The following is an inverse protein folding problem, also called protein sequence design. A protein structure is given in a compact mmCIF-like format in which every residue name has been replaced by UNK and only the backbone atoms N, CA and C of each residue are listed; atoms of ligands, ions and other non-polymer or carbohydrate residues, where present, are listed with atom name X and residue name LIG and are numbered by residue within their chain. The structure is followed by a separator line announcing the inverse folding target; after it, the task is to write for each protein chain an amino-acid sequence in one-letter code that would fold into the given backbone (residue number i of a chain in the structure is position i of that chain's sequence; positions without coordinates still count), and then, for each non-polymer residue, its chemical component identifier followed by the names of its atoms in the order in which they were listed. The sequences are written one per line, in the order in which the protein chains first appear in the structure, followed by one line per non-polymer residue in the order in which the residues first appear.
data_IF_688772639171
#
_entry.id   IF_688772639171
#
_cell.length_a   1.000
_cell.length_b   1.000
_cell.length_c   1.000
_cell.angle_alpha   90.00
_cell.angle_beta   90.00
_cell.angle_gamma   90.00
#
_symmetry.space_group_name_H-M   'P 1'
#
loop_
_entity.id
_entity.type
_entity.pdbx_description
1 polymer ?
#
# COMPACT_ATOMS: atom_id res chain seq x y z
N UNK A 1 34.77 -7.70 -8.46
CA UNK A 1 34.53 -8.18 -10.51
C UNK A 1 35.01 -7.45 -11.09
N UNK A 2 36.33 -7.73 -11.58
CA UNK A 2 37.16 -6.71 -12.63
C UNK A 2 35.69 -6.66 -13.64
N UNK A 3 35.45 -5.18 -14.12
CA UNK A 3 34.70 -4.83 -15.33
C UNK A 3 35.50 -4.75 -16.67
N UNK A 4 35.22 -5.89 -17.92
CA UNK A 4 36.05 -6.22 -18.97
C UNK A 4 36.86 -4.46 -19.19
N UNK A 5 37.47 -4.28 -19.93
CA UNK A 5 37.81 -3.16 -20.49
C UNK A 5 38.61 -3.51 -22.03
N UNK A 6 38.04 -2.60 -23.03
CA UNK A 6 38.57 -3.31 -23.91
C UNK A 6 40.12 -1.87 -24.47
N UNK A 7 41.62 -2.84 -24.76
CA UNK A 7 42.41 -2.07 -24.69
C UNK A 7 42.18 -0.94 -26.55
N UNK A 8 43.00 -0.07 -25.88
CA UNK A 8 43.29 0.85 -27.18
C UNK A 8 43.61 0.35 -28.14
N UNK A 9 45.08 -0.73 -28.16
CA UNK A 9 45.56 -1.81 -29.00
C UNK A 9 44.06 -2.62 -29.55
N UNK A 10 43.37 -3.17 -28.98
CA UNK A 10 42.56 -3.83 -29.39
C UNK A 10 41.56 -3.29 -30.01
N UNK A 11 40.81 -2.05 -29.61
CA UNK A 11 40.05 -1.48 -30.11
C UNK A 11 40.65 -0.99 -31.79
N UNK A 12 41.90 -0.51 -31.95
CA UNK A 12 42.75 -0.54 -33.21
C UNK A 12 42.45 -1.06 -34.31
N UNK A 13 42.67 -2.56 -33.89
CA UNK A 13 42.48 -3.77 -34.77
C UNK A 13 41.39 -4.18 -35.44
N UNK A 14 40.46 -3.55 -34.71
CA UNK A 14 38.89 -3.62 -35.27
C UNK A 14 38.32 -3.48 -36.44
N UNK A 15 37.88 -4.10 -37.57
CA UNK A 15 38.07 -3.86 -39.21
C UNK A 15 36.29 -3.25 -38.86
N UNK A 16 36.25 -2.14 -39.32
CA UNK A 16 34.39 -1.81 -40.05
C UNK A 16 34.35 -2.26 -40.83
N UNK A 17 32.90 -2.53 -41.69
CA UNK A 17 32.86 -2.20 -42.79
C UNK A 17 32.80 -0.68 -42.72
N UNK A 18 33.11 0.16 -43.92
CA UNK A 18 32.80 1.40 -43.98
C UNK A 18 31.95 1.77 -45.53
N UNK A 19 30.38 1.94 -45.65
CA UNK A 19 29.48 1.88 -46.84
C UNK A 19 29.94 3.20 -47.30
N UNK A 20 29.65 3.39 -48.62
CA UNK A 20 29.93 5.02 -49.09
C UNK A 20 28.83 6.13 -48.21
N UNK A 21 29.85 7.20 -48.72
CA UNK A 21 28.87 8.03 -47.92
C UNK A 21 27.66 8.35 -48.12
N UNK A 22 26.98 8.71 -49.25
CA UNK A 22 25.32 8.94 -49.42
C UNK A 22 24.38 7.48 -48.47
N UNK A 23 25.45 5.99 -48.82
CA UNK A 23 24.55 5.26 -47.51
C UNK A 23 25.23 5.16 -45.96
N UNK A 24 26.31 5.75 -45.80
CA UNK A 24 26.59 6.29 -44.30
C UNK A 24 25.16 7.58 -43.59
N UNK A 25 24.89 8.54 -44.69
CA UNK A 25 23.74 9.60 -44.47
C UNK A 25 22.58 8.32 -44.32
N UNK A 26 22.24 7.96 -45.43
CA UNK A 26 20.93 7.02 -45.42
C UNK A 26 20.68 6.37 -43.60
N UNK A 27 21.99 5.35 -43.71
CA UNK A 27 21.85 4.79 -42.26
C UNK A 27 22.29 5.52 -41.15
N UNK A 28 22.50 6.69 -40.81
CA UNK A 28 22.41 8.06 -39.68
C UNK A 28 21.17 8.28 -39.76
N UNK A 29 20.63 8.69 -41.40
CA UNK A 29 18.67 9.03 -40.96
C UNK A 29 17.65 8.13 -40.65
N UNK A 30 17.90 7.29 -40.88
CA UNK A 30 17.07 5.49 -40.83
C UNK A 30 17.55 5.72 -39.49
N UNK A 31 18.19 5.64 -38.20
CA UNK A 31 18.71 5.07 -37.12
C UNK A 31 18.03 6.36 -36.07
N UNK A 32 17.86 7.72 -36.35
CA UNK A 32 17.55 8.68 -35.69
C UNK A 32 16.32 8.76 -35.78
N UNK A 33 15.55 8.08 -36.99
CA UNK A 33 14.12 8.27 -36.95
C UNK A 33 13.48 7.22 -36.04
N UNK A 34 14.22 5.63 -36.44
CA UNK A 34 13.66 4.68 -35.15
C UNK A 34 14.17 5.12 -33.59
N UNK A 35 15.21 5.86 -33.50
CA UNK A 35 15.57 6.55 -32.19
C UNK A 35 14.37 7.44 -31.49
N UNK A 36 14.03 8.25 -32.60
CA UNK A 36 13.21 8.99 -32.31
C UNK A 36 11.27 8.24 -31.99
N UNK A 37 11.24 7.51 -32.82
CA UNK A 37 10.58 6.36 -32.40
C UNK A 37 10.20 5.54 -31.51
N UNK A 38 11.01 5.50 -31.04
CA UNK A 38 11.58 4.82 -29.46
C UNK A 38 11.32 5.86 -28.28
N UNK A 39 11.68 6.56 -28.50
CA UNK A 39 11.41 8.21 -27.75
C UNK A 39 9.85 7.97 -27.31
N UNK A 40 9.18 8.39 -28.46
CA UNK A 40 7.85 8.36 -28.59
C UNK A 40 7.58 7.41 -27.55
N UNK A 41 7.51 6.11 -27.49
CA UNK A 41 6.74 5.25 -27.24
C UNK A 41 6.99 4.95 -25.79
N UNK A 42 8.09 5.51 -25.43
CA UNK A 42 8.60 5.31 -23.73
C UNK A 42 8.09 5.81 -23.11
N UNK A 43 8.39 7.33 -23.57
CA UNK A 43 7.42 8.31 -23.07
C UNK A 43 6.04 7.97 -23.21
N UNK A 44 5.49 7.76 -24.05
CA UNK A 44 4.03 7.69 -23.90
C UNK A 44 3.39 6.27 -22.59
N UNK A 45 4.29 4.99 -22.49
CA UNK A 45 4.31 4.35 -21.52
C UNK A 45 4.42 4.67 -20.23
N UNK A 46 5.55 5.64 -20.16
CA UNK A 46 5.30 6.58 -19.03
C UNK A 46 4.26 7.61 -18.31
N UNK A 47 3.49 8.35 -19.40
CA UNK A 47 2.85 8.73 -19.40
C UNK A 47 1.14 7.66 -18.79
N UNK A 48 1.28 7.03 -19.70
CA UNK A 48 0.01 6.05 -19.10
C UNK A 48 -0.03 5.49 -17.67
N UNK A 49 1.40 5.06 -17.67
CA UNK A 49 1.87 4.58 -15.96
C UNK A 49 1.40 5.75 -14.91
N UNK A 50 1.84 7.05 -15.41
CA UNK A 50 1.33 8.22 -14.42
C UNK A 50 0.04 8.01 -14.13
N UNK A 51 -0.92 8.16 -15.60
CA UNK A 51 -2.45 8.11 -15.59
C UNK A 51 -3.16 7.09 -14.55
N UNK A 52 -2.63 5.45 -14.91
CA UNK A 52 -3.17 5.05 -14.32
C UNK A 52 -2.51 4.60 -12.60
N UNK A 53 -2.09 5.11 -12.13
CA UNK A 53 -1.41 5.34 -10.66
C UNK A 53 -2.77 7.00 -10.18
N UNK A 54 -2.54 8.02 -11.16
CA UNK A 54 -3.88 8.79 -10.40
C UNK A 54 -5.08 8.48 -10.80
N UNK A 55 -5.42 7.67 -11.54
CA UNK A 55 -6.93 7.09 -11.74
C UNK A 55 -7.17 6.23 -10.74
N UNK A 56 -6.21 5.03 -9.95
CA UNK A 56 -6.14 4.47 -9.26
C UNK A 56 -6.30 5.06 -7.18
N UNK A 57 -5.60 6.44 -7.58
CA UNK A 57 -5.87 7.63 -6.43
C UNK A 57 -7.49 8.23 -6.40
N UNK A 58 -7.66 8.83 -7.24
CA UNK A 58 -9.15 9.02 -7.94
C UNK A 58 -10.56 8.01 -7.33
N UNK A 59 -9.99 7.05 -8.34
CA UNK A 59 -10.91 5.67 -7.53
C UNK A 59 -11.02 5.84 -6.30
N UNK A 60 -10.16 5.74 -5.13
CA UNK A 60 -10.14 5.66 -3.43
C UNK A 60 -10.40 6.75 -2.98
N UNK A 61 -10.51 8.24 -3.20
CA UNK A 61 -10.96 9.31 -3.11
C UNK A 61 -12.22 9.52 -3.30
N UNK A 62 -13.21 9.12 -4.88
CA UNK A 62 -14.34 8.75 -4.57
C UNK A 62 -14.94 7.83 -3.77
N UNK A 63 -14.09 7.04 -3.39
CA UNK A 63 -14.88 5.40 -2.72
C UNK A 63 -15.01 6.11 -1.44
N UNK A 64 -13.89 6.95 -0.70
CA UNK A 64 -13.94 7.92 0.43
C UNK A 64 -15.35 8.72 1.07
N UNK A 65 -15.40 9.61 -0.11
CA UNK A 65 -16.47 10.52 -0.40
C UNK A 65 -18.01 10.15 -0.43
N UNK A 66 -17.98 8.32 -0.69
CA UNK A 66 -19.61 7.61 -1.00
C UNK A 66 -20.06 8.40 -2.50
N UNK A 67 -18.62 8.23 -3.17
CA UNK A 67 -19.20 9.19 -5.12
C UNK A 67 -18.80 8.16 -5.99
N UNK A 68 -17.60 7.03 -5.54
CA UNK A 68 -17.88 5.89 -6.43
C UNK A 68 -19.30 5.19 -6.63
N UNK A 69 -19.94 4.94 -6.09
CA UNK A 69 -21.02 4.10 -6.09
C UNK A 69 -22.69 4.68 -5.93
N UNK A 70 -23.30 4.72 -6.11
CA UNK A 70 -24.86 5.37 -5.77
C UNK A 70 -24.92 4.65 -4.47
N UNK A 71 -25.81 5.48 -3.92
CA UNK A 71 -26.58 5.09 -2.54
C UNK A 71 -27.94 4.28 -2.58
N UNK A 72 -27.74 2.98 -1.80
CA UNK A 72 -29.01 2.28 -1.91
C UNK A 72 -29.89 3.11 -0.54
N UNK A 73 -31.03 3.33 -0.59
CA UNK A 73 -32.09 3.82 0.12
C UNK A 73 -32.35 2.78 1.78
N UNK A 74 -32.52 1.40 0.73
CA UNK A 74 -32.99 0.39 1.87
C UNK A 74 -31.53 0.06 2.51
N UNK A 75 -30.34 0.43 2.34
CA UNK A 75 -29.29 -0.18 3.31
C UNK A 75 -29.94 0.02 4.71
N UNK A 76 -29.27 -0.67 5.85
CA UNK A 76 -29.52 -0.16 7.58
C UNK A 76 -28.32 0.85 7.30
N UNK A 77 -28.83 2.00 8.08
CA UNK A 77 -27.54 2.81 7.99
C UNK A 77 -26.86 2.82 9.46
N UNK A 78 -25.68 3.19 8.70
CA UNK A 78 -24.27 2.98 9.31
C UNK A 78 -24.33 3.31 10.82
N UNK A 79 -25.36 4.29 11.53
CA UNK A 79 -25.60 4.38 13.16
C UNK A 79 -26.12 3.13 13.37
N UNK A 80 -26.85 2.12 13.18
CA UNK A 80 -27.27 1.01 13.86
C UNK A 80 -26.39 -0.32 13.63
N UNK A 81 -25.38 0.11 12.95
CA UNK A 81 -23.79 -1.07 13.07
C UNK A 81 -23.27 -0.38 14.30
N UNK A 82 -22.96 0.88 13.66
CA UNK A 82 -21.99 1.31 14.74
C UNK A 82 -22.05 1.15 16.65
N UNK A 83 -23.49 1.33 16.58
CA UNK A 83 -24.44 1.17 17.55
C UNK A 83 -23.97 -0.52 18.62
N UNK A 84 -24.56 -1.16 17.14
CA UNK A 84 -23.84 -2.95 17.49
C UNK A 84 -22.97 -2.83 17.65
N UNK A 85 -21.34 -2.50 17.30
CA UNK A 85 -20.09 -2.62 17.59
C UNK A 85 -20.09 -1.66 18.91
N UNK A 86 -20.44 -0.65 19.26
CA UNK A 86 -20.05 0.11 20.82
C UNK A 86 -21.66 0.54 21.17
N UNK A 87 -22.52 -0.17 21.91
CA UNK A 87 -23.75 0.67 22.32
C UNK A 87 -23.86 2.15 23.46
N UNK A 88 -22.42 2.66 23.05
CA UNK A 88 -22.05 3.83 23.74
C UNK A 88 -21.84 4.74 22.78
N UNK A 89 -21.60 4.71 21.33
CA UNK A 89 -21.72 5.02 20.54
C UNK A 89 -22.20 6.50 19.77
N UNK A 90 -22.02 7.73 19.92
CA UNK A 90 -22.34 8.89 19.82
C UNK A 90 -21.57 9.56 18.52
N UNK A 91 -22.09 10.07 16.85
CA UNK A 91 -21.54 10.61 16.40
C UNK A 91 -21.02 11.83 16.09
N UNK A 92 -19.46 11.25 16.10
CA UNK A 92 -18.56 12.67 16.02
C UNK A 92 -19.30 13.93 15.13
N UNK A 93 -19.78 14.73 15.80
CA UNK A 93 -20.70 16.02 15.18
C UNK A 93 -19.23 16.82 15.03
N UNK A 94 -18.42 17.19 14.48
CA UNK A 94 -17.52 17.76 14.30
C UNK A 94 -17.57 19.37 13.16
N UNK A 95 -18.80 19.38 12.79
CA UNK A 95 -18.92 20.36 11.83
C UNK A 95 -18.39 20.47 10.61
N UNK A 96 -18.32 19.46 10.28
CA UNK A 96 -17.33 19.15 8.87
C UNK A 96 -18.44 19.71 7.88
N UNK A 97 -17.29 20.53 6.88
CA UNK A 97 -17.91 21.17 5.70
C UNK A 97 -18.09 20.42 4.72
N UNK A 98 -17.90 18.82 4.94
CA UNK A 98 -18.01 17.97 3.67
C UNK A 98 -19.45 17.45 3.64
N UNK A 99 -20.18 17.82 2.74
CA UNK A 99 -21.77 16.53 2.44
C UNK A 99 -21.42 15.58 2.72
N UNK A 100 -21.55 14.50 3.66
CA UNK A 100 -21.62 12.85 4.15
C UNK A 100 -23.17 12.65 2.90
N UNK A 101 -22.93 11.40 2.74
CA UNK A 101 -23.96 10.73 2.08
C UNK A 101 -24.83 10.82 3.70
N UNK A 102 -26.26 10.65 3.66
CA UNK A 102 -27.41 10.82 4.51
C UNK A 102 -27.15 9.32 5.99
N UNK A 103 -26.82 8.00 5.28
CA UNK A 103 -26.63 6.77 5.50
C UNK A 103 -25.15 6.37 6.52
N UNK A 104 -24.24 7.71 6.14
CA UNK A 104 -22.66 7.65 6.77
C UNK A 104 -22.76 7.95 8.15
N UNK A 105 -22.04 7.48 8.51
CA UNK A 105 -21.72 8.32 9.98
C UNK A 105 -20.06 8.63 10.08
N UNK A 106 -19.65 9.19 11.14
CA UNK A 106 -18.35 9.79 11.09
C UNK A 106 -17.70 9.07 12.51
N UNK A 107 -16.54 8.33 12.53
CA UNK A 107 -16.13 7.63 13.63
C UNK A 107 -14.44 7.63 13.74
N UNK A 108 -14.13 7.56 14.91
CA UNK A 108 -12.85 7.33 15.04
C UNK A 108 -11.99 5.93 14.78
N UNK A 109 -10.95 6.11 14.51
CA UNK A 109 -10.68 4.62 13.83
C UNK A 109 -10.19 3.51 14.67
N UNK A 110 -10.05 4.21 16.01
CA UNK A 110 -10.23 3.33 17.34
C UNK A 110 -11.31 2.27 17.97
N UNK A 111 -12.25 3.02 16.97
CA UNK A 111 -13.87 2.70 17.66
C UNK A 111 -13.85 1.31 16.74
N UNK A 112 -13.44 1.36 15.38
CA UNK A 112 -13.56 0.50 14.32
C UNK A 112 -13.11 -0.77 14.76
N UNK A 113 -11.78 -0.47 15.36
CA UNK A 113 -10.82 -1.68 15.76
C UNK A 113 -10.88 -2.79 16.71
N UNK A 114 -11.17 -4.22 16.43
CA UNK A 114 -10.62 -4.87 17.78
C UNK A 114 -9.21 -4.82 18.50
N UNK A 115 -8.58 -4.41 17.42
CA UNK A 115 -6.69 -4.68 17.58
C UNK A 115 -6.31 -3.45 17.21
N UNK A 116 -5.92 -2.24 17.79
CA UNK A 116 -4.78 -1.31 17.10
C UNK A 116 -3.72 -1.04 18.13
N UNK A 117 -2.31 -1.38 17.72
CA UNK A 117 -1.11 -1.13 18.54
C UNK A 117 0.16 -1.34 17.55
N UNK A 118 0.98 -0.75 18.07
CA UNK A 118 2.36 -1.06 17.19
C UNK A 118 2.64 -2.61 17.73
N UNK A 119 3.36 -3.11 16.88
CA UNK A 119 4.17 -4.68 17.39
C UNK A 119 5.30 -4.19 18.31
N UNK A 120 5.96 -5.25 19.07
CA UNK A 120 7.05 -5.26 19.96
C UNK A 120 8.49 -5.19 19.40
N UNK A 121 9.35 -4.78 20.09
CA UNK A 121 10.85 -4.83 19.57
C UNK A 121 11.04 -6.45 19.96
N UNK A 122 11.64 -7.28 18.73
CA UNK A 122 11.83 -8.47 19.29
C UNK A 122 13.40 -9.03 19.10
N UNK A 123 13.60 -9.47 20.05
CA UNK A 123 14.84 -10.78 19.95
C UNK A 123 15.06 -11.36 19.21
N UNK A 124 16.07 -11.20 17.67
CA UNK A 124 16.32 -11.68 16.85
C UNK A 124 17.14 -13.33 17.19
N UNK A 125 16.53 -14.38 16.24
CA UNK A 125 17.78 -15.55 16.33
C UNK A 125 18.41 -15.77 14.81
N UNK A 126 19.53 -15.99 14.91
CA UNK A 126 20.55 -16.25 13.25
C UNK A 126 20.42 -17.38 13.10
N UNK A 127 19.93 -18.69 14.02
CA UNK A 127 20.20 -20.26 13.99
C UNK A 127 18.71 -20.54 13.76
N UNK A 128 17.68 -20.14 14.15
CA UNK A 128 16.47 -20.38 14.62
C UNK A 128 15.50 -19.80 13.41
N UNK A 129 14.64 -20.32 12.26
CA UNK A 129 13.81 -19.64 11.12
C UNK A 129 12.74 -20.04 11.12
N UNK A 130 12.11 -20.47 12.25
CA UNK A 130 10.71 -20.64 12.24
C UNK A 130 9.49 -19.95 12.50
N UNK A 131 9.98 -18.63 13.39
CA UNK A 131 9.15 -17.77 13.18
C UNK A 131 9.39 -16.67 12.58
N UNK A 132 9.01 -16.00 11.58
CA UNK A 132 9.47 -14.90 10.98
C UNK A 132 8.70 -13.48 11.98
N UNK A 133 9.33 -12.16 11.82
CA UNK A 133 9.21 -11.54 12.27
C UNK A 133 8.57 -10.23 11.03
N UNK A 134 7.66 -9.85 11.19
CA UNK A 134 7.16 -8.83 10.05
C UNK A 134 7.77 -7.57 10.47
N UNK A 135 8.21 -6.92 9.18
CA UNK A 135 9.45 -5.54 9.31
C UNK A 135 8.53 -4.46 8.48
N UNK A 136 9.18 -3.55 8.33
CA UNK A 136 8.96 -2.26 7.55
C UNK A 136 9.69 -2.95 5.82
N UNK A 137 10.87 -3.75 5.94
CA UNK A 137 10.90 -4.24 4.39
C UNK A 137 9.90 -5.29 4.10
N UNK A 138 9.12 -5.97 4.70
CA UNK A 138 8.31 -6.89 4.00
C UNK A 138 6.74 -6.16 3.40
N UNK A 139 6.37 -5.11 3.84
CA UNK A 139 6.19 -3.87 2.91
C UNK A 139 6.96 -3.64 1.59
N UNK A 140 6.70 -4.39 0.54
CA UNK A 140 7.20 -4.26 -0.68
C UNK A 140 7.11 -2.63 -1.42
N UNK A 141 8.17 -2.18 -2.05
CA UNK A 141 7.62 -0.64 -2.41
C UNK A 141 7.02 -0.40 -3.80
N UNK A 142 6.59 -1.70 -4.50
CA UNK A 142 6.62 -1.72 -5.60
C UNK A 142 4.66 -2.45 -5.39
N UNK A 143 4.45 -2.66 -4.35
CA UNK A 143 3.13 -3.23 -3.87
C UNK A 143 3.41 -4.53 -3.37
N UNK A 144 2.40 -5.10 -2.32
CA UNK A 144 2.15 -6.60 -2.13
C UNK A 144 3.00 -6.80 -0.80
N UNK A 145 3.73 -8.40 -0.09
CA UNK A 145 3.81 -8.61 1.22
C UNK A 145 4.81 -9.96 0.55
N UNK A 146 6.24 -9.44 1.53
CA UNK A 146 7.33 -10.53 0.83
C UNK A 146 8.01 -10.71 2.41
N UNK A 147 7.52 -12.41 3.06
CA UNK A 147 8.53 -12.88 4.26
C UNK A 147 10.07 -13.01 3.82
N UNK A 148 10.55 -13.00 2.56
CA UNK A 148 12.05 -13.33 1.89
C UNK A 148 13.30 -12.90 2.93
N UNK A 149 12.58 -11.21 2.82
CA UNK A 149 13.81 -10.69 4.07
C UNK A 149 13.06 -10.43 5.44
N UNK A 150 12.60 -11.35 5.42
CA UNK A 150 12.38 -11.37 7.46
C UNK A 150 13.35 -11.95 8.11
N UNK A 151 13.67 -11.30 9.28
CA UNK A 151 14.37 -11.65 10.28
C UNK A 151 13.33 -12.53 11.55
N UNK A 152 14.05 -13.52 12.24
CA UNK A 152 13.39 -14.63 13.01
C UNK A 152 13.23 -14.56 14.06
N UNK A 153 12.58 -14.70 15.12
CA UNK A 153 12.65 -14.05 16.35
C UNK A 153 13.23 -15.37 17.54
N UNK A 154 13.93 -14.92 18.17
CA UNK A 154 14.57 -16.25 18.65
C UNK A 154 13.12 -16.77 20.24
N UNK A 155 12.60 -18.07 19.50
CA UNK A 155 12.16 -19.02 20.14
C UNK A 155 11.45 -18.48 22.14
N UNK A 156 13.18 -18.85 22.51
CA UNK A 156 13.13 -18.27 24.22
C UNK A 156 12.16 -17.06 24.23
N UNK A 157 12.07 -15.86 23.43
CA UNK A 157 10.94 -14.96 23.90
C UNK A 157 9.71 -15.17 23.42
N UNK A 158 9.07 -15.89 22.77
CA UNK A 158 7.67 -16.27 22.22
C UNK A 158 6.65 -15.78 23.84
N UNK A 159 7.25 -16.17 25.00
CA UNK A 159 5.94 -16.16 25.73
C UNK A 159 5.84 -14.62 26.27
N UNK A 160 6.83 -13.30 25.52
CA UNK A 160 6.52 -11.86 25.58
C UNK A 160 5.55 -11.33 24.43
N UNK A 161 5.02 -12.38 23.87
CA UNK A 161 3.86 -12.44 23.04
C UNK A 161 2.62 -12.78 22.78
N UNK A 162 1.46 -11.87 22.83
CA UNK A 162 0.62 -13.26 23.55
C UNK A 162 -0.66 -12.78 21.91
N UNK A 163 -1.12 -14.38 21.99
CA UNK A 163 -1.83 -14.37 20.59
C UNK A 163 -2.31 -13.03 19.95
N UNK A 164 -2.78 -12.29 19.88
CA UNK A 164 -3.50 -11.21 19.56
C UNK A 164 -2.67 -10.36 18.86
N UNK A 165 -1.05 -10.56 18.81
CA UNK A 165 -0.34 -10.01 18.05
C UNK A 165 -0.10 -10.96 16.69
N UNK A 166 -0.28 -12.38 16.73
CA UNK A 166 0.10 -12.87 15.25
C UNK A 166 -1.08 -12.04 14.19
N UNK A 167 -0.16 -12.01 13.30
CA UNK A 167 -1.27 -11.21 11.97
C UNK A 167 -2.05 -12.48 11.31
N UNK A 168 -3.37 -11.50 11.35
CA UNK A 168 -4.61 -12.86 10.68
C UNK A 168 -5.08 -11.76 9.29
N UNK A 169 -6.05 -12.93 8.76
CA UNK A 169 -6.04 -12.42 7.37
C UNK A 169 -7.15 -10.98 7.70
N UNK A 170 -6.48 -10.22 6.91
CA UNK A 170 -7.59 -8.36 7.36
C UNK A 170 -6.97 -7.78 8.04
N UNK A 171 -5.50 -8.10 8.47
CA UNK A 171 -5.11 -6.91 9.18
C UNK A 171 -4.65 -6.15 8.36
N UNK A 172 -4.44 -4.84 8.70
CA UNK A 172 -3.62 -3.47 7.73
C UNK A 172 -2.91 -3.25 8.34
N UNK A 173 -1.61 -3.59 8.04
CA UNK A 173 -0.22 -2.78 8.10
C UNK A 173 0.41 -1.60 7.61
N UNK A 174 0.70 -0.46 8.70
CA UNK A 174 1.15 0.45 8.59
C UNK A 174 2.72 0.67 8.90
N UNK A 175 3.56 0.77 8.32
CA UNK A 175 4.56 1.43 8.41
C UNK A 175 4.91 2.81 9.34
N UNK A 176 5.26 2.34 10.94
CA UNK A 176 5.22 3.44 11.76
C UNK A 176 6.55 4.44 11.67
N UNK A 177 8.06 3.78 11.21
CA UNK A 177 8.92 4.48 10.85
C UNK A 177 9.87 4.18 9.61
N UNK A 178 10.79 4.61 9.50
CA UNK A 178 11.63 4.64 8.48
C UNK A 178 11.68 5.55 7.13
N UNK A 179 12.51 6.18 7.05
CA UNK A 179 13.00 7.26 5.84
C UNK A 179 12.14 7.00 4.41
N UNK A 180 11.16 7.81 3.72
CA UNK A 180 10.46 7.26 2.65
C UNK A 180 9.81 5.52 2.39
N UNK A 181 9.35 5.36 3.73
CA UNK A 181 8.76 4.33 4.63
C UNK A 181 7.48 4.13 5.05
N UNK A 182 7.48 5.47 5.58
CA UNK A 182 6.28 5.92 6.66
C UNK A 182 5.52 5.69 6.01
N UNK A 183 3.92 5.43 7.14
CA UNK A 183 2.36 5.57 6.37
C UNK A 183 2.54 4.73 5.13
N UNK A 184 3.08 3.69 4.39
CA UNK A 184 3.19 2.22 3.61
C UNK A 184 2.37 1.44 4.02
N UNK A 185 1.29 1.65 3.78
CA UNK A 185 0.04 0.96 4.01
C UNK A 185 -0.05 -0.94 3.19
N UNK A 186 -0.47 -2.13 4.06
CA UNK A 186 -0.53 -3.06 3.20
C UNK A 186 -1.69 -4.06 4.56
N UNK A 187 -2.75 -4.40 3.12
CA UNK A 187 -3.23 -5.82 3.81
C UNK A 187 -3.04 -6.86 3.75
N UNK A 188 -2.36 -7.56 5.23
CA UNK A 188 -2.33 -8.86 5.60
C UNK A 188 -3.59 -10.20 4.80
N UNK A 189 -2.97 -11.13 4.31
CA UNK A 189 -3.62 -12.37 3.85
C UNK A 189 -2.91 -13.51 4.56
N UNK A 190 -3.34 -14.34 4.87
CA UNK A 190 -2.14 -15.64 5.52
C UNK A 190 -1.70 -16.59 4.45
N UNK A 191 -2.35 -16.22 3.38
CA UNK A 191 -1.09 -17.22 2.03
C UNK A 191 0.03 -16.72 2.11
N UNK A 192 0.17 -15.29 2.39
CA UNK A 192 1.52 -14.56 3.02
C UNK A 192 2.59 -15.19 4.05
N UNK A 193 2.21 -16.19 4.72
CA UNK A 193 2.71 -17.16 5.21
C UNK A 193 3.70 -18.46 4.77
N UNK A 194 3.04 -18.63 3.65
CA UNK A 194 4.44 -19.77 3.27
C UNK A 194 4.20 -21.09 3.55
N UNK A 195 4.94 -21.23 4.06
CA UNK A 195 5.55 -22.46 5.29
C UNK A 195 5.54 -21.89 6.36
N UNK A 196 5.30 -20.82 7.40
CA UNK A 196 5.55 -20.11 8.18
C UNK A 196 3.93 -20.21 9.13
N UNK A 197 3.70 -20.70 10.25
CA UNK A 197 3.05 -21.18 11.37
C UNK A 197 1.81 -20.02 11.30
N UNK A 198 2.87 -18.64 11.94
CA UNK A 198 2.21 -17.46 11.89
C UNK A 198 3.68 -16.10 11.80
N UNK A 199 3.43 -14.98 12.22
CA UNK A 199 4.03 -14.26 11.91
C UNK A 199 3.77 -13.13 13.28
N UNK A 200 5.26 -12.01 13.61
CA UNK A 200 4.39 -11.33 14.27
C UNK A 200 4.89 -9.74 14.10
N UNK A 201 4.66 -8.94 14.08
CA UNK A 201 5.06 -7.50 13.64
C UNK A 201 5.96 -7.27 14.55
N UNK A 202 6.79 -6.21 14.11
CA UNK A 202 7.43 -5.51 15.09
C UNK A 202 7.59 -4.45 15.27
N UNK A 203 8.23 -3.72 16.38
CA UNK A 203 7.97 -2.37 17.12
C UNK A 203 8.18 -1.38 15.68
N UNK A 204 8.09 -1.53 14.62
CA UNK A 204 7.98 -0.47 13.48
C UNK A 204 7.17 -0.30 12.58
N UNK A 205 5.86 -1.91 13.15
CA UNK A 205 4.79 -1.89 12.01
C UNK A 205 3.69 -1.76 13.29
N UNK A 206 2.78 -0.65 12.39
CA UNK A 206 1.23 -0.89 13.49
C UNK A 206 0.67 -1.55 12.65
N UNK A 207 -0.41 -2.69 13.36
CA UNK A 207 -1.75 -3.70 13.07
C UNK A 207 -2.99 -2.51 13.57
N UNK A 208 -3.78 -2.42 11.97
CA UNK A 208 -5.24 -2.54 12.28
C UNK A 208 -6.04 -2.98 11.66
N UNK A 209 -6.79 -3.88 13.07
CA UNK A 209 -7.57 -4.84 12.89
C UNK A 209 -8.93 -4.41 12.95
N UNK A 210 -9.63 -4.87 12.73
CA UNK A 210 -11.05 -3.85 11.99
C UNK A 210 -11.89 -5.17 13.19
N UNK A 211 -12.97 -4.52 13.74
CA UNK A 211 -14.07 -4.97 14.35
C UNK A 211 -15.10 -5.83 13.91
N UNK A 212 -15.59 -6.71 13.94
CA UNK A 212 -17.04 -7.61 13.08
C UNK A 212 -17.49 -6.75 12.70
N UNK A 213 -18.17 -6.41 11.60
CA UNK A 213 -19.25 -5.42 10.76
C UNK A 213 -18.55 -4.17 10.28
N UNK A 214 -17.12 -4.58 10.41
CA UNK A 214 -16.57 -3.47 9.32
C UNK A 214 -15.53 -4.24 8.17
N UNK A 215 -15.36 -3.90 7.11
CA UNK A 215 -14.95 -4.79 6.12
C UNK A 215 -13.31 -4.16 5.93
N UNK A 216 -12.68 -4.86 6.00
CA UNK A 216 -11.39 -4.79 6.13
C UNK A 216 -10.52 -4.29 5.30
N UNK A 217 -11.04 -4.28 4.48
CA UNK A 217 -10.94 -3.72 2.46
C UNK A 217 -10.83 -2.72 2.26
N UNK A 218 -12.24 -2.03 2.75
CA UNK A 218 -12.65 -0.90 3.30
C UNK A 218 -12.13 0.36 3.48
N UNK A 219 -12.00 -0.28 4.98
CA UNK A 219 -10.56 0.85 6.26
C UNK A 219 -9.02 0.90 5.08
N UNK A 220 -8.67 -0.44 4.73
CA UNK A 220 -7.46 -0.68 4.07
C UNK A 220 -7.56 0.54 2.73
N UNK A 221 -8.58 0.64 2.41
CA UNK A 221 -8.65 1.84 0.81
C UNK A 221 -8.58 2.98 1.32
N UNK A 222 -9.47 3.66 2.57
CA UNK A 222 -9.50 4.45 3.46
C UNK A 222 -8.16 4.71 3.33
N UNK A 223 -7.09 4.13 4.34
CA UNK A 223 -6.24 4.41 4.84
C UNK A 223 -5.49 5.02 3.81
N UNK A 224 -5.09 3.96 2.32
CA UNK A 224 -4.26 3.97 1.57
C UNK A 224 -4.73 5.59 0.69
N UNK A 225 -5.80 5.90 0.76
CA UNK A 225 -6.44 7.18 0.31
C UNK A 225 -5.49 8.19 -0.06
N UNK A 226 -5.49 8.90 -1.09
CA UNK A 226 -4.19 10.07 -1.24
C UNK A 226 -4.34 11.44 0.17
N UNK A 227 -5.80 11.30 0.30
CA UNK A 227 -6.14 12.36 1.59
C UNK A 227 -5.66 11.92 3.07
N UNK A 228 -5.52 10.82 3.10
CA UNK A 228 -5.68 9.90 4.71
C UNK A 228 -4.14 9.35 4.40
N UNK A 229 -3.22 9.91 3.13
CA UNK A 229 -1.84 9.38 3.27
C UNK A 229 -0.93 10.96 3.64
N UNK A 230 -1.59 12.10 3.06
CA UNK A 230 -1.31 13.42 3.76
C UNK A 230 -1.45 13.76 4.82
N UNK A 231 -2.80 13.12 5.77
CA UNK A 231 -2.74 13.20 6.80
C UNK A 231 -1.51 12.90 8.41
N UNK A 232 -1.82 11.25 7.24
CA UNK A 232 -0.85 10.98 8.20
C UNK A 232 1.20 11.79 8.04
N UNK A 233 1.18 12.03 6.60
CA UNK A 233 2.35 12.80 6.65
C UNK A 233 2.71 13.66 7.81
N UNK A 234 1.55 14.78 7.34
CA UNK A 234 1.51 16.06 8.30
C UNK A 234 1.16 16.08 9.92
N UNK A 235 1.25 14.39 10.27
CA UNK A 235 1.11 14.35 11.49
C UNK A 235 2.14 13.44 12.05
N UNK A 236 3.24 13.27 10.63
CA UNK A 236 4.19 12.47 11.72
C UNK A 236 5.29 13.62 12.45
N UNK A 237 6.12 12.56 13.88
CA UNK A 237 6.95 13.43 14.68
C UNK A 237 8.34 12.84 14.07
N UNK A 238 9.04 13.63 14.76
CA UNK A 238 10.77 13.39 14.12
C UNK A 238 11.18 15.04 13.39
N UNK A 239 12.96 14.34 13.13
CA UNK A 239 13.69 15.29 11.82
C UNK A 239 13.66 14.73 11.15
N UNK A 240 13.78 15.19 9.81
CA UNK A 240 13.20 14.78 8.08
C UNK A 240 14.39 13.42 8.23
N UNK A 241 15.33 12.80 8.88
CA UNK A 241 15.33 11.58 8.44
C UNK A 241 14.75 10.45 9.62
N UNK A 242 14.65 10.95 10.69
CA UNK A 242 13.86 10.24 11.37
C UNK A 242 12.21 10.35 11.94
N UNK A 243 11.35 10.63 11.15
CA UNK A 243 10.12 10.49 10.74
C UNK A 243 9.63 9.45 11.54
N UNK A 244 8.24 9.19 12.14
CA UNK A 244 7.41 8.14 13.15
C UNK A 244 6.68 8.77 13.16
N UNK A 245 5.20 7.57 13.00
CA UNK A 245 3.69 7.88 12.92
C UNK A 245 3.86 6.87 14.31
N UNK A 246 2.97 7.95 15.53
CA UNK A 246 2.68 7.43 16.42
C UNK A 246 1.36 6.77 16.47
N UNK A 247 1.20 5.79 16.77
CA UNK A 247 -0.53 5.03 17.21
C UNK A 247 -1.37 5.83 17.52
N UNK A 248 -1.42 7.06 18.51
CA UNK A 248 -2.43 8.32 18.86
C UNK A 248 -3.08 8.77 17.34
N UNK A 249 -2.43 9.28 16.54
CA UNK A 249 -2.34 9.65 15.27
C UNK A 249 -3.51 8.44 14.36
N UNK A 250 -3.09 7.51 14.29
CA UNK A 250 -3.94 6.34 13.61
C UNK A 250 -5.81 6.68 14.83
N UNK A 251 -5.31 6.13 16.04
CA UNK A 251 -5.99 6.38 16.78
C UNK A 251 -7.14 6.77 16.84
N UNK A 252 -7.09 8.72 16.48
CA UNK A 252 -7.65 9.77 16.33
C UNK A 252 -8.14 9.76 15.23
N UNK A 253 -7.20 9.20 14.03
CA UNK A 253 -7.80 9.17 12.17
C UNK A 253 -9.64 9.16 12.52
N UNK A 254 -9.89 10.15 11.83
CA UNK A 254 -11.72 10.19 11.48
C UNK A 254 -12.09 9.65 10.26
N UNK A 255 -12.75 8.50 9.99
CA UNK A 255 -13.46 7.79 9.38
C UNK A 255 -14.47 7.91 8.64
N UNK A 256 -14.84 7.81 7.87
CA UNK A 256 -16.65 8.24 7.12
C UNK A 256 -16.72 6.70 6.77
N UNK A 257 -17.80 6.40 7.88
CA UNK A 257 -18.23 4.77 7.51
C UNK A 257 -19.54 4.49 6.88
N UNK A 258 -19.86 3.79 6.05
CA UNK A 258 -21.10 3.61 5.28
C UNK A 258 -21.72 2.64 5.67
N UNK A 259 -22.92 2.21 5.69
CA UNK A 259 -23.63 1.21 5.54
C UNK A 259 -22.54 -0.22 5.30
N UNK A 260 -23.06 -1.55 6.06
CA UNK A 260 -22.25 -2.45 5.69
C UNK A 260 -22.63 -3.32 3.82
N UNK A 261 -23.49 -3.17 3.88
CA UNK A 261 -24.01 -3.88 2.47
C UNK A 261 -23.19 -2.40 1.56
N UNK A 262 -22.87 -1.13 2.14
CA UNK A 262 -22.56 0.35 0.95
C UNK A 262 -20.84 -0.47 1.03
N UNK A 263 -20.52 -0.73 2.24
CA UNK A 263 -18.84 -1.03 2.22
C UNK A 263 -18.53 -2.28 1.18
N UNK A 264 -19.14 -3.23 1.24
CA UNK A 264 -19.45 -4.25 0.37
C UNK A 264 -18.92 -3.75 -1.12
N UNK A 265 -19.90 -3.31 -1.75
CA UNK A 265 -20.45 -2.71 -2.69
C UNK A 265 -18.98 -2.05 -3.59
N UNK A 266 -18.43 -1.09 -2.45
CA UNK A 266 -17.63 0.05 -2.94
C UNK A 266 -16.63 -0.51 -3.09
N UNK A 267 -16.06 -1.55 -1.98
CA UNK A 267 -14.75 -2.99 -2.25
C UNK A 267 -14.82 -3.78 -3.67
N UNK A 268 -15.73 -4.12 -3.95
CA UNK A 268 -16.47 -4.89 -5.37
C UNK A 268 -16.16 -4.02 -5.84
N UNK A 269 -16.30 -2.73 -6.09
CA UNK A 269 -16.34 -2.04 -7.11
C UNK A 269 -14.98 -1.36 -7.61
N UNK A 270 -14.21 -1.21 -6.62
CA UNK A 270 -12.41 -0.89 -6.43
C UNK A 270 -11.73 -1.78 -6.99
N UNK A 271 -11.79 -3.66 -6.36
CA UNK A 271 -10.95 -4.36 -7.20
C UNK A 271 -11.46 -4.69 -8.42
N UNK A 272 -12.52 -4.41 -9.16
CA UNK A 272 -13.12 -4.29 -10.40
C UNK A 272 -12.12 -3.35 -11.46
N UNK A 273 -12.52 -1.95 -10.65
CA UNK A 273 -11.43 -1.22 -11.45
C UNK A 273 -9.82 -1.08 -11.25
N UNK A 274 -9.46 -1.32 -10.22
CA UNK A 274 -8.21 -1.63 -10.12
C UNK A 274 -7.63 -3.39 -11.06
N UNK A 275 -8.81 -3.95 -10.86
CA UNK A 275 -7.60 -5.36 -11.68
C UNK A 275 -7.90 -4.34 -13.46
N UNK A 276 -8.85 -3.83 -13.87
CA UNK A 276 -8.80 -3.55 -14.97
C UNK A 276 -7.96 -2.88 -15.21
N UNK A 277 -7.30 -1.78 -14.48
CA UNK A 277 -6.22 -1.16 -14.58
C UNK A 277 -5.10 -1.64 -14.88
N UNK A 278 -4.47 -2.46 -13.49
CA UNK A 278 -4.11 -3.80 -13.62
C UNK A 278 -3.14 -4.16 -15.16
N UNK A 279 -4.89 -5.04 -15.62
CA UNK A 279 -4.77 -5.76 -16.99
C UNK A 279 -3.87 -4.62 -17.73
N UNK A 280 -4.58 -3.62 -18.01
CA UNK A 280 -3.92 -2.21 -19.01
C UNK A 280 -1.79 -2.79 -18.68
N UNK A 281 -2.11 -2.44 -17.59
CA UNK A 281 -0.12 -1.65 -16.32
C UNK A 281 0.21 -3.10 -17.11
N UNK A 282 -0.09 -4.38 -17.29
CA UNK A 282 0.82 -5.70 -17.34
C UNK A 282 0.92 -6.03 -18.85
N UNK A 283 -0.18 -5.36 -20.03
CA UNK A 283 0.11 -5.40 -21.07
C UNK A 283 1.05 -4.55 -21.43
N UNK A 284 1.63 -3.17 -21.23
CA UNK A 284 2.54 -2.26 -21.38
C UNK A 284 3.88 -2.68 -21.04
N UNK A 285 3.89 -4.18 -20.12
CA UNK A 285 5.28 -4.81 -19.80
C UNK A 285 5.89 -5.60 -20.63
N UNK A 286 5.22 -6.02 -21.36
CA UNK A 286 5.41 -6.84 -22.84
C UNK A 286 5.85 -6.62 -23.64
#
# INVERSE_FOLDING_TARGET
VKMPRLSTNDACKGMIPLPPLAEQHRIVAEIEKWFSLIDIIENGKSDLQTTIKQTKSKILDLAIHGKLISQDLNDEPAIELLKRINPDYTPCDNGHSEKLPQSWCLSRLKELCSFLSRGKSPKYSDNDKTIPVFAQKCNLKEGGISLEQARFLDPSTICKWSEVYKLQTGDILVNSTGTGTVGRTRLFNESYLGQYPFVLPDSHISVVRAKTGIIPQYLYAYISSNKIQQYIEDNLAGSTNQKELYIGVLEQMEIFVPPLAEQQRIVQKIEELFSALDNIQNALEV
#
